data_IF_893810184444
#
_entry.id   IF_893810184444
#
_cell.length_a   1.000
_cell.length_b   1.000
_cell.length_c   1.000
_cell.angle_alpha   90.00
_cell.angle_beta   90.00
_cell.angle_gamma   90.00
#
_symmetry.space_group_name_H-M   'P 1'
#
loop_
_entity.id
_entity.type
_entity.pdbx_description
1 polymer ?
#
# COMPACT_ATOMS: atom_id res chain seq x y z
N UNK A 1 16.38 1.96 -11.69
CA UNK A 1 14.84 2.38 -11.75
C UNK A 1 14.31 2.68 -10.87
N UNK A 2 13.78 3.87 -10.92
CA UNK A 2 13.44 4.25 -9.47
C UNK A 2 11.85 4.07 -8.81
N UNK A 3 11.73 3.86 -8.00
CA UNK A 3 11.01 2.68 -6.68
C UNK A 3 10.22 3.62 -5.80
N UNK A 4 9.22 3.01 -5.31
CA UNK A 4 8.51 3.50 -3.80
C UNK A 4 8.07 2.99 -3.02
N UNK A 5 7.52 3.16 -2.08
CA UNK A 5 6.77 2.57 -0.82
C UNK A 5 6.31 3.28 0.00
N UNK A 6 4.77 2.96 -0.02
CA UNK A 6 3.99 3.74 1.72
C UNK A 6 3.80 2.75 2.03
N UNK A 7 3.99 2.97 3.61
CA UNK A 7 3.61 2.29 4.48
C UNK A 7 2.40 2.96 5.32
N UNK A 8 1.17 1.88 5.60
CA UNK A 8 -0.37 2.42 6.13
C UNK A 8 -0.92 1.71 7.57
N UNK A 9 -1.59 2.21 8.04
CA UNK A 9 -1.28 1.82 9.59
C UNK A 9 -3.23 2.25 9.66
N UNK A 10 -3.93 0.51 10.09
CA UNK A 10 -5.40 1.23 10.28
C UNK A 10 -5.70 0.07 11.84
N UNK A 11 -7.15 0.65 12.35
CA UNK A 11 -7.58 -0.03 13.22
C UNK A 11 -7.94 -1.88 12.04
N UNK A 12 -7.67 -3.34 12.92
CA UNK A 12 -8.00 -4.03 12.48
C UNK A 12 -9.44 -4.32 12.06
N UNK A 13 -10.29 -3.66 12.70
CA UNK A 13 -11.56 -3.67 12.71
C UNK A 13 -11.90 -3.03 11.50
N UNK A 14 -11.25 -1.94 10.88
CA UNK A 14 -11.45 -1.21 9.62
C UNK A 14 -11.29 -1.81 8.24
N UNK A 15 -10.35 -2.69 8.41
CA UNK A 15 -10.55 -4.09 7.18
C UNK A 15 -11.43 -4.72 7.19
N UNK A 16 -12.52 -4.46 6.49
CA UNK A 16 -13.65 -5.39 6.33
C UNK A 16 -13.34 -6.53 5.80
N UNK A 17 -12.18 -6.73 5.19
CA UNK A 17 -11.98 -8.13 4.12
C UNK A 17 -10.25 -8.19 4.01
N UNK A 18 -9.85 -8.25 5.30
CA UNK A 18 -8.16 -8.88 4.95
C UNK A 18 -7.85 -9.77 4.67
N UNK A 19 -7.42 -9.98 3.73
CA UNK A 19 -6.83 -10.78 2.62
C UNK A 19 -6.64 -11.85 3.43
N UNK A 20 -7.17 -13.48 3.14
CA UNK A 20 -6.20 -14.81 3.50
C UNK A 20 -5.30 -15.05 2.77
N UNK A 21 -3.99 -14.01 3.59
CA UNK A 21 -2.54 -14.10 2.90
C UNK A 21 -2.11 -13.25 3.33
N UNK A 22 -0.90 -12.79 2.81
CA UNK A 22 0.12 -11.91 2.98
C UNK A 22 -0.04 -10.96 2.24
N UNK A 23 -0.93 -10.74 1.33
CA UNK A 23 -1.10 -9.50 0.38
C UNK A 23 -0.97 -9.88 -0.88
N UNK A 24 -0.91 -9.22 -1.49
CA UNK A 24 -0.96 -9.44 -3.43
C UNK A 24 -0.21 -8.60 -3.82
N UNK A 25 0.20 -8.97 -5.35
CA UNK A 25 0.97 -8.49 -6.67
C UNK A 25 -0.08 -8.57 -7.83
N UNK A 26 -0.18 -6.79 -8.41
CA UNK A 26 -0.64 -6.70 -9.61
C UNK A 26 -0.36 -6.62 -10.72
N UNK A 27 -0.80 -7.70 -11.43
CA UNK A 27 -0.16 -8.01 -13.16
C UNK A 27 -0.28 -6.15 -13.50
N UNK A 28 0.99 -6.27 -14.43
CA UNK A 28 1.02 -5.14 -15.70
C UNK A 28 -0.59 -4.69 -16.36
N UNK A 29 -0.92 -5.88 -16.57
CA UNK A 29 -2.03 -6.00 -17.61
C UNK A 29 -3.93 -5.28 -17.14
N UNK A 30 -3.50 -4.97 -15.40
CA UNK A 30 -4.29 -4.40 -15.01
C UNK A 30 -4.14 -2.64 -14.65
N UNK A 31 -2.96 -2.28 -15.22
CA UNK A 31 -2.88 -0.99 -15.72
C UNK A 31 -2.98 -0.36 -14.45
N UNK A 32 -2.49 -0.47 -13.20
CA UNK A 32 -3.17 0.12 -11.68
C UNK A 32 -1.59 0.73 -11.60
N UNK A 33 -2.02 1.90 -10.80
CA UNK A 33 -1.15 3.14 -10.41
C UNK A 33 -0.03 2.19 -9.12
N UNK A 34 -0.36 1.35 -8.99
CA UNK A 34 0.56 0.25 -7.55
C UNK A 34 0.64 -1.04 -8.39
N UNK A 35 1.92 -1.67 -7.46
CA UNK A 35 2.05 -2.77 -8.04
C UNK A 35 2.30 -3.88 -7.20
N UNK A 36 2.09 -3.85 -5.52
CA UNK A 36 1.61 -4.67 -5.07
C UNK A 36 1.23 -4.05 -3.40
N UNK A 37 0.58 -5.05 -2.98
CA UNK A 37 0.48 -4.70 -0.67
C UNK A 37 1.16 -5.99 -0.38
N UNK A 38 1.70 -5.39 0.78
CA UNK A 38 1.99 -6.61 1.47
C UNK A 38 1.48 -6.13 2.80
N UNK A 39 0.18 -7.21 3.79
CA UNK A 39 0.21 -6.93 4.84
C UNK A 39 1.38 -7.29 5.63
N UNK A 40 2.11 -6.10 5.94
CA UNK A 40 2.98 -5.95 7.05
C UNK A 40 2.94 -6.74 8.25
N UNK A 41 1.96 -6.48 9.15
CA UNK A 41 1.67 -7.08 10.42
C UNK A 41 0.86 -8.90 10.85
N UNK A 42 0.81 -8.60 9.43
CA UNK A 42 0.12 -10.42 9.40
C UNK A 42 1.39 -11.23 9.01
N UNK A 43 1.88 -11.08 7.87
CA UNK A 43 3.43 -11.77 7.12
C UNK A 43 4.45 -11.82 8.86
N UNK A 44 4.64 -10.37 9.26
CA UNK A 44 5.61 -10.80 10.82
C UNK A 44 4.65 -10.14 11.91
N UNK A 45 5.22 -11.62 12.62
CA UNK A 45 4.92 -10.96 14.21
C UNK A 45 5.11 -9.87 15.17
N UNK A 46 4.64 -9.24 15.23
CA UNK A 46 5.32 -7.92 16.13
C UNK A 46 5.75 -6.93 15.43
N UNK A 47 4.91 -6.38 14.04
CA UNK A 47 5.33 -5.46 13.17
C UNK A 47 4.41 -4.35 13.50
N UNK A 48 3.53 -4.45 14.08
CA UNK A 48 1.97 -3.48 15.08
C UNK A 48 1.76 -3.76 16.47
N UNK A 49 1.42 -3.00 17.19
CA UNK A 49 0.34 -3.49 18.10
C UNK A 49 -0.80 -4.07 17.61
N UNK A 50 -1.49 -4.77 19.09
CA UNK A 50 -2.68 -5.92 18.69
C UNK A 50 -3.47 -4.96 17.78
N UNK A 51 -4.57 -5.41 17.33
CA UNK A 51 -5.86 -4.30 17.22
C UNK A 51 -5.17 -3.42 16.13
N UNK A 52 -4.37 -3.96 15.58
CA UNK A 52 -3.42 -3.01 14.00
C UNK A 52 -3.52 -3.39 13.12
N UNK A 53 -3.49 -2.97 12.23
CA UNK A 53 -3.48 -3.75 10.94
C UNK A 53 -2.28 -2.83 10.01
N UNK A 54 -1.10 -3.01 9.57
CA UNK A 54 -0.04 -2.62 8.80
C UNK A 54 0.25 -2.62 7.64
N UNK A 55 0.10 -2.38 6.63
CA UNK A 55 0.36 -2.70 5.26
C UNK A 55 1.55 -1.55 4.41
N UNK A 56 2.03 -2.19 3.66
CA UNK A 56 2.74 -1.44 2.72
C UNK A 56 2.44 -1.63 1.03
N UNK A 57 2.52 -1.07 0.55
CA UNK A 57 1.76 -0.76 -0.83
C UNK A 57 3.25 -0.40 -1.62
N UNK A 58 3.50 -0.68 -2.75
CA UNK A 58 4.83 -0.58 -3.53
C UNK A 58 4.31 0.19 -5.14
N UNK A 59 5.01 1.06 -5.42
CA UNK A 59 4.27 1.93 -6.60
C UNK A 59 5.81 2.43 -7.20
N UNK A 60 5.79 3.03 -8.83
CA UNK A 60 6.88 3.28 -9.42
C UNK A 60 7.60 2.00 -10.05
N UNK A 61 8.35 1.91 -10.62
CA UNK A 61 9.96 0.80 -11.22
C UNK A 61 9.22 0.41 -12.40
N UNK A 62 9.18 0.00 -13.18
CA UNK A 62 8.82 -0.37 -14.67
C UNK A 62 6.98 -0.38 -14.92
N UNK A 63 6.86 -1.01 -14.02
CA UNK A 63 5.08 -1.05 -13.83
C UNK A 63 4.31 0.01 -13.42
N UNK A 64 4.89 0.69 -12.44
CA UNK A 64 3.70 2.01 -12.42
C UNK A 64 4.56 3.25 -12.28
N UNK A 65 5.81 3.54 -13.16
CA UNK A 65 6.91 4.75 -13.53
C UNK A 65 5.75 5.98 -12.87
N UNK A 66 4.61 6.31 -13.39
CA UNK A 66 4.03 7.65 -13.38
C UNK A 66 3.77 7.79 -11.84
N UNK A 67 3.76 6.98 -11.11
CA UNK A 67 3.52 7.19 -9.58
C UNK A 67 4.07 7.38 -8.66
N UNK A 68 5.29 7.65 -9.75
CA UNK A 68 6.87 8.74 -8.83
C UNK A 68 6.73 9.49 -9.03
N UNK A 69 6.22 10.58 -10.11
CA UNK A 69 6.08 12.02 -10.79
C UNK A 69 5.28 12.59 -9.36
N UNK A 70 3.95 11.81 -9.06
CA UNK A 70 3.21 12.60 -8.34
C UNK A 70 3.39 12.84 -6.57
N UNK A 71 3.20 14.11 -6.43
CA UNK A 71 3.48 14.40 -5.55
C UNK A 71 3.37 13.70 -4.05
N UNK A 72 3.22 13.81 -2.62
CA UNK A 72 2.92 13.07 -1.34
C UNK A 72 1.14 12.89 -1.45
N UNK A 73 0.53 14.09 -1.45
CA UNK A 73 -0.66 14.03 -1.76
C UNK A 73 -1.97 13.57 -2.56
N UNK A 74 -1.10 13.56 -3.74
CA UNK A 74 -1.85 13.03 -4.78
C UNK A 74 -1.34 11.53 -4.82
N UNK A 75 -0.09 10.99 -4.75
CA UNK A 75 0.10 9.70 -4.14
C UNK A 75 -0.31 9.16 -3.22
N UNK A 76 -0.42 9.74 -1.99
CA UNK A 76 -1.62 9.32 -0.94
C UNK A 76 -2.99 8.79 -0.88
N UNK A 77 -3.45 9.84 -2.03
CA UNK A 77 -5.10 10.25 -2.30
C UNK A 77 -5.14 8.50 -3.39
N UNK A 78 -4.15 8.46 -4.40
CA UNK A 78 -4.18 7.26 -5.47
C UNK A 78 -4.09 6.43 -4.65
N UNK A 79 -2.95 5.82 -3.57
CA UNK A 79 -2.99 4.47 -2.81
C UNK A 79 -4.56 4.56 -2.01
N UNK A 80 -5.00 5.64 -1.21
CA UNK A 80 -6.41 5.08 -1.15
C UNK A 80 -7.01 4.23 -1.48
N UNK A 81 -7.67 5.15 -2.59
CA UNK A 81 -8.62 4.82 -4.04
C UNK A 81 -8.36 3.19 -4.38
N UNK A 82 -6.98 2.63 -4.31
CA UNK A 82 -6.30 1.26 -4.68
C UNK A 82 -6.71 0.45 -3.65
N UNK A 83 -6.53 1.19 -2.00
CA UNK A 83 -6.84 0.02 -0.59
C UNK A 83 -7.89 -0.03 -0.73
N UNK A 84 -9.08 0.93 -1.08
CA UNK A 84 -10.69 0.84 -0.67
C UNK A 84 -10.93 -0.33 -2.05
N UNK A 85 -10.51 0.04 -3.82
CA UNK A 85 -10.94 -1.13 -4.67
C UNK A 85 -10.41 -2.40 -4.82
N UNK A 86 -9.46 -2.60 -3.99
CA UNK A 86 -8.66 -3.90 -4.08
C UNK A 86 -9.11 -4.38 -2.48
N UNK A 87 -9.21 -3.93 -1.07
CA UNK A 87 -9.05 -4.49 -0.17
C UNK A 87 -10.96 -4.12 1.10
N UNK A 88 -10.99 -2.99 -0.11
CA UNK A 88 -12.25 -2.68 1.02
C UNK A 88 -12.24 -1.77 2.11
N UNK A 89 -10.53 -1.24 2.14
CA UNK A 89 -10.35 -0.43 2.95
C UNK A 89 -10.31 1.66 2.93
N UNK A 90 -11.72 1.69 3.20
CA UNK A 90 -11.52 2.87 3.19
C UNK A 90 -11.64 4.06 4.25
N UNK A 91 -11.13 3.36 5.48
CA UNK A 91 -10.95 4.18 6.71
C UNK A 91 -9.58 5.32 6.38
N UNK A 92 -9.82 5.75 7.18
CA UNK A 92 -8.94 7.23 7.59
C UNK A 92 -7.12 6.25 8.46
N UNK A 93 -6.56 6.44 7.42
CA UNK A 93 -5.30 5.51 8.49
C UNK A 93 -4.63 6.31 9.33
N UNK A 94 -4.25 5.63 10.39
CA UNK A 94 -3.91 5.92 12.02
C UNK A 94 -2.44 7.17 11.41
N UNK A 95 -1.69 6.32 10.25
CA UNK A 95 -0.25 6.72 10.55
C UNK A 95 0.02 6.38 9.04
N UNK A 96 0.81 7.21 8.22
CA UNK A 96 1.68 6.58 6.65
C UNK A 96 2.67 7.33 6.72
N UNK A 97 3.46 6.62 6.06
CA UNK A 97 4.43 7.09 5.42
C UNK A 97 5.08 6.81 4.04
N UNK A 98 5.81 7.94 3.33
CA UNK A 98 6.15 7.37 2.21
C UNK A 98 7.48 7.53 1.84
N UNK A 99 8.32 6.49 0.97
CA UNK A 99 9.92 6.36 1.04
C UNK A 99 9.71 6.44 -0.69
N UNK A 100 10.79 6.77 -1.53
CA UNK A 100 10.86 7.24 -2.62
C UNK A 100 12.64 6.67 -2.56
N UNK A 101 13.12 5.88 -3.81
CA UNK A 101 14.34 5.45 -3.75
C UNK A 101 13.98 5.72 -5.74
N UNK A 102 15.40 6.88 -6.12
CA UNK A 102 15.77 7.46 -7.23
C UNK A 102 16.35 6.52 -7.60
N UNK A 103 16.59 5.87 -8.72
CA UNK A 103 17.99 5.55 -9.86
C UNK A 103 18.26 4.17 -8.30
N UNK A 104 17.14 3.26 -8.22
CA UNK A 104 17.81 1.97 -7.34
C UNK A 104 17.61 1.11 -8.32
#
# INVERSE_FOLDING_TARGET
VSAGTISLAFRSSEARNPLNGYGLVIPMSERRPINAVTLSSIKFAHRAPEGRLLLRVFFGGSRSPHSMELDDADLYATVRRELDALLGINAEPLFHRIYRWFHS
#
